data_IF_440666003369
#
_entry.id   IF_440666003369
#
_cell.length_a   1.000
_cell.length_b   1.000
_cell.length_c   1.000
_cell.angle_alpha   90.00
_cell.angle_beta   90.00
_cell.angle_gamma   90.00
#
_symmetry.space_group_name_H-M   'P 1'
#
loop_
_entity.id
_entity.type
_entity.pdbx_description
1 polymer ?
#
# COMPACT_ATOMS: atom_id res chain seq x y z
N UNK A 1 29.27 -2.25 -0.36
CA UNK A 1 28.15 -2.93 -0.22
C UNK A 1 28.28 -4.43 -0.06
N UNK A 2 27.58 -4.81 0.74
CA UNK A 2 27.29 -6.49 0.70
C UNK A 2 26.58 -6.82 -0.09
N UNK A 3 26.87 -7.85 -1.27
CA UNK A 3 26.01 -8.24 -1.64
C UNK A 3 25.69 -9.65 -0.60
N UNK A 4 24.10 -9.15 0.23
CA UNK A 4 23.87 -10.51 0.53
C UNK A 4 23.37 -11.56 -0.32
N UNK A 5 24.12 -13.13 0.05
CA UNK A 5 23.69 -14.09 -1.24
C UNK A 5 22.01 -14.50 -1.16
N UNK A 6 21.59 -14.93 -1.98
CA UNK A 6 19.79 -15.25 -1.84
C UNK A 6 19.44 -15.84 -0.91
N UNK A 7 19.89 -15.55 0.49
CA UNK A 7 19.69 -16.58 1.51
C UNK A 7 18.12 -15.69 2.37
N UNK A 8 17.62 -16.86 2.58
CA UNK A 8 16.05 -16.74 3.08
C UNK A 8 15.84 -15.54 3.88
N UNK A 9 14.80 -14.83 3.76
CA UNK A 9 14.21 -13.73 4.45
C UNK A 9 13.75 -13.86 5.94
N UNK A 10 14.36 -13.06 6.72
CA UNK A 10 14.19 -13.38 7.87
C UNK A 10 12.57 -13.66 8.40
N UNK A 11 12.67 -14.25 8.73
CA UNK A 11 11.42 -14.88 9.70
C UNK A 11 10.88 -13.90 10.83
N UNK A 12 9.78 -13.46 10.67
CA UNK A 12 9.36 -12.36 11.65
C UNK A 12 8.70 -13.15 13.03
N UNK A 13 8.62 -11.93 14.19
CA UNK A 13 7.22 -12.41 15.32
C UNK A 13 6.23 -11.99 14.47
N UNK A 14 4.81 -12.72 14.96
CA UNK A 14 3.61 -12.07 14.84
C UNK A 14 3.56 -10.32 15.15
N UNK A 15 3.08 -9.43 14.38
CA UNK A 15 2.55 -8.34 14.90
C UNK A 15 1.01 -7.97 15.15
N UNK A 16 0.74 -7.18 15.76
CA UNK A 16 -1.13 -7.08 15.88
C UNK A 16 -0.94 -5.69 16.75
N UNK A 17 -0.91 -4.75 16.55
CA UNK A 17 -1.58 -3.10 16.44
C UNK A 17 -2.13 -2.49 15.94
N UNK A 18 -2.94 -1.68 16.78
CA UNK A 18 -3.63 -0.77 16.51
C UNK A 18 -3.45 0.89 17.26
N UNK A 19 -3.72 1.35 16.31
CA UNK A 19 -3.55 2.88 16.41
C UNK A 19 -4.62 4.10 16.08
N UNK A 20 -4.51 4.83 16.96
CA UNK A 20 -5.70 5.90 16.35
C UNK A 20 -4.95 7.00 15.24
N UNK A 21 -5.67 7.36 14.42
CA UNK A 21 -5.28 8.67 13.34
C UNK A 21 -6.31 9.42 13.22
N UNK A 22 -5.98 10.69 13.56
CA UNK A 22 -6.68 11.94 13.26
C UNK A 22 -6.57 13.04 13.06
N UNK A 23 -6.57 13.15 11.79
CA UNK A 23 -6.08 13.76 10.69
C UNK A 23 -6.19 15.31 10.62
N UNK A 24 -7.15 15.48 11.61
CA UNK A 24 -7.69 17.10 11.92
C UNK A 24 -6.81 17.35 13.30
N UNK A 25 -6.15 16.01 14.00
CA UNK A 25 -5.23 16.89 15.23
C UNK A 25 -3.87 17.14 14.66
N UNK A 26 -3.23 16.99 13.98
CA UNK A 26 -2.13 17.63 12.90
C UNK A 26 -1.27 16.40 11.69
N UNK A 27 -0.20 17.15 11.53
CA UNK A 27 1.19 15.80 11.04
C UNK A 27 1.00 14.41 12.31
N UNK A 28 0.79 13.65 11.49
CA UNK A 28 1.55 12.51 12.58
C UNK A 28 2.27 11.74 11.42
N UNK A 29 3.17 11.06 11.93
CA UNK A 29 4.36 10.13 11.64
C UNK A 29 4.60 9.16 12.68
N UNK A 30 3.73 7.74 12.37
CA UNK A 30 3.95 6.71 12.91
C UNK A 30 4.98 5.42 12.33
N UNK A 31 5.51 5.15 13.65
CA UNK A 31 6.77 3.94 12.54
C UNK A 31 6.49 2.58 14.00
N UNK A 32 6.50 1.78 13.16
CA UNK A 32 6.40 0.18 14.15
C UNK A 32 7.22 -0.64 13.17
N UNK A 33 8.11 -0.88 14.37
CA UNK A 33 8.90 -2.13 14.18
C UNK A 33 8.44 -3.22 13.92
N UNK A 34 8.81 -4.14 12.65
CA UNK A 34 8.59 -5.90 12.48
C UNK A 34 10.11 -6.47 13.17
N UNK A 35 9.47 -7.18 14.10
CA UNK A 35 11.30 -8.14 14.28
C UNK A 35 10.96 -9.08 14.17
N UNK A 36 12.13 -9.77 13.82
CA UNK A 36 12.23 -11.01 13.63
C UNK A 36 12.17 -12.15 15.15
N UNK A 37 12.36 -13.28 14.83
CA UNK A 37 12.18 -14.30 15.44
C UNK A 37 13.28 -13.94 17.15
N UNK A 38 14.32 -13.62 16.58
CA UNK A 38 15.32 -13.59 17.14
C UNK A 38 15.47 -11.96 18.13
N UNK A 39 14.11 -11.03 17.89
CA UNK A 39 13.69 -9.84 18.37
C UNK A 39 14.43 -8.71 17.76
N UNK A 40 15.59 -8.57 16.72
CA UNK A 40 15.96 -7.60 15.87
C UNK A 40 15.10 -7.14 14.95
N UNK A 41 14.82 -5.76 14.88
CA UNK A 41 14.18 -5.30 13.80
C UNK A 41 14.99 -5.54 12.53
N UNK A 42 13.66 -5.85 11.57
CA UNK A 42 14.53 -6.54 10.11
C UNK A 42 13.75 -5.76 9.04
N UNK A 43 12.30 -4.83 9.64
CA UNK A 43 11.79 -3.75 9.06
C UNK A 43 11.07 -2.59 9.70
N UNK A 44 10.61 -1.63 9.14
CA UNK A 44 9.78 -0.75 9.64
C UNK A 44 8.56 -0.25 8.60
N UNK A 45 7.75 -0.59 9.28
CA UNK A 45 6.18 0.30 8.44
C UNK A 45 6.35 1.51 9.28
N UNK A 46 6.40 2.53 8.05
CA UNK A 46 6.45 3.67 8.52
C UNK A 46 4.95 4.39 7.85
N UNK A 47 4.15 5.20 9.07
CA UNK A 47 3.04 5.62 8.16
C UNK A 47 2.70 7.60 8.94
N UNK A 48 2.63 7.92 7.50
CA UNK A 48 2.32 9.68 7.71
C UNK A 48 1.16 9.79 7.11
N UNK A 49 0.35 10.53 8.16
CA UNK A 49 -0.59 11.03 7.81
C UNK A 49 -0.84 12.59 7.89
N UNK A 50 -1.56 13.60 7.31
CA UNK A 50 -1.41 14.91 7.56
C UNK A 50 -2.81 14.99 6.28
N UNK A 51 -3.03 16.69 6.51
CA UNK A 51 -3.98 17.60 5.45
C UNK A 51 -2.83 17.53 4.16
N UNK A 52 -3.18 18.08 3.13
CA UNK A 52 -2.96 18.01 1.89
C UNK A 52 -1.86 19.35 1.86
N UNK A 53 -2.11 20.54 2.82
CA UNK A 53 -1.28 21.57 3.17
C UNK A 53 -0.20 21.59 4.21
N UNK A 54 -0.27 20.46 4.88
CA UNK A 54 0.54 19.96 6.21
C UNK A 54 1.95 19.01 5.08
N UNK A 55 1.26 18.13 4.50
CA UNK A 55 2.48 17.12 3.66
C UNK A 55 2.50 17.88 2.78
N UNK A 56 2.75 19.27 1.91
CA UNK A 56 3.06 19.63 1.25
C UNK A 56 4.20 20.46 1.80
N UNK A 57 4.01 21.12 2.64
CA UNK A 57 5.07 21.75 3.76
C UNK A 57 6.27 21.05 4.06
N UNK A 58 5.91 19.51 4.83
CA UNK A 58 6.86 18.68 4.65
C UNK A 58 7.63 18.29 3.62
N UNK A 59 7.04 18.00 2.30
CA UNK A 59 7.59 17.74 0.88
C UNK A 59 8.53 19.01 0.63
N UNK A 60 8.07 20.20 0.69
CA UNK A 60 9.27 21.25 0.54
C UNK A 60 10.22 21.36 1.24
N UNK A 61 10.20 21.10 2.45
CA UNK A 61 11.38 20.92 3.80
C UNK A 61 12.38 19.58 3.31
N UNK A 62 11.85 18.78 3.10
CA UNK A 62 12.23 17.57 2.91
C UNK A 62 12.63 16.85 1.67
N UNK A 63 11.98 17.39 0.32
CA UNK A 63 12.70 17.45 -0.63
C UNK A 63 11.91 16.02 -1.63
N UNK A 64 10.37 15.76 -0.71
CA UNK A 64 9.38 14.63 -0.63
C UNK A 64 8.70 14.76 -1.87
N UNK A 65 7.77 13.82 -2.33
CA UNK A 65 6.14 14.01 -2.67
C UNK A 65 5.43 13.19 -1.51
N UNK A 66 4.92 13.88 -0.86
CA UNK A 66 4.18 12.73 -0.47
C UNK A 66 2.72 13.31 -0.68
N UNK A 67 2.00 11.82 -0.71
CA UNK A 67 0.88 12.16 -1.60
C UNK A 67 -0.54 10.81 -0.53
N UNK A 68 -1.49 11.78 -0.86
CA UNK A 68 -2.81 10.90 0.12
C UNK A 68 -2.33 11.51 1.28
N UNK A 69 -4.04 11.53 1.96
CA UNK A 69 -4.00 12.10 3.31
C UNK A 69 -3.37 11.02 4.67
N UNK A 70 -3.39 9.38 4.17
CA UNK A 70 -2.67 9.01 5.02
C UNK A 70 -1.96 7.75 4.02
N UNK A 71 -0.25 7.85 4.49
CA UNK A 71 0.39 6.16 3.39
C UNK A 71 1.60 5.96 4.40
N UNK A 72 1.26 4.74 3.79
CA UNK A 72 2.37 3.62 4.78
C UNK A 72 2.90 3.21 3.63
N UNK A 73 4.53 3.10 4.34
CA UNK A 73 5.46 3.00 3.55
C UNK A 73 5.69 1.16 4.21
N UNK A 74 6.75 0.43 3.55
CA UNK A 74 7.68 -0.56 4.35
C UNK A 74 8.87 -0.40 4.43
N UNK A 75 9.70 -0.51 5.03
CA UNK A 75 10.96 -0.26 4.56
C UNK A 75 12.39 -0.86 5.55
N UNK A 76 13.17 -1.77 4.66
CA UNK A 76 14.27 -1.96 5.82
C UNK A 76 15.26 -0.88 6.81
N UNK A 77 15.20 0.58 6.64
CA UNK A 77 15.72 1.43 7.49
C UNK A 77 14.95 2.38 7.71
N UNK A 78 14.48 2.76 9.30
CA UNK A 78 13.62 3.56 9.65
C UNK A 78 13.58 4.89 9.38
N UNK A 79 14.11 5.82 8.16
CA UNK A 79 13.92 6.76 7.90
C UNK A 79 13.84 6.85 6.06
N UNK A 80 13.61 5.50 5.29
CA UNK A 80 13.46 6.01 4.00
C UNK A 80 11.80 5.54 3.91
N UNK A 81 11.75 6.61 2.48
CA UNK A 81 10.36 6.80 2.50
C UNK A 81 10.01 6.32 0.96
N UNK A 82 11.06 6.67 0.09
CA UNK A 82 11.43 6.04 -1.50
C UNK A 82 11.43 4.63 -1.97
N UNK A 83 11.76 4.11 -0.93
CA UNK A 83 11.72 2.35 -1.29
C UNK A 83 10.66 1.48 -0.99
N UNK A 84 9.39 1.68 -0.52
CA UNK A 84 8.58 1.30 -0.27
C UNK A 84 8.24 -0.12 -0.57
N UNK A 85 8.37 -1.03 0.14
CA UNK A 85 8.33 -3.09 -0.38
C UNK A 85 6.81 -3.15 -0.46
N UNK A 86 6.19 -2.10 0.31
CA UNK A 86 4.70 -2.62 -0.66
C UNK A 86 4.26 -2.23 -1.81
N UNK A 87 5.17 -1.19 -2.89
CA UNK A 87 4.88 -1.39 -3.91
C UNK A 87 4.50 -2.81 -4.53
N UNK A 88 4.34 -3.00 -5.46
CA UNK A 88 3.76 -4.35 -6.50
C UNK A 88 4.82 -4.50 -8.23
N UNK A 89 4.90 -3.45 -8.34
CA UNK A 89 6.25 -3.52 -9.82
C UNK A 89 7.20 -2.65 -9.39
N UNK A 90 7.51 -2.42 -8.54
CA UNK A 90 8.75 -1.25 -8.23
C UNK A 90 8.63 -0.31 -8.47
N UNK A 91 7.19 0.29 -9.12
CA UNK A 91 6.98 2.33 -9.21
C UNK A 91 7.05 2.49 -8.04
N UNK A 92 6.95 3.74 -8.04
CA UNK A 92 7.52 4.52 -6.71
C UNK A 92 6.20 5.00 -5.43
N UNK A 93 6.58 5.06 -4.92
CA UNK A 93 5.68 4.59 -3.39
C UNK A 93 4.20 5.32 -3.59
N UNK A 94 4.20 6.43 -4.11
CA UNK A 94 2.66 6.79 -4.36
C UNK A 94 1.91 6.31 -5.49
N UNK A 95 2.49 5.21 -5.72
CA UNK A 95 1.50 4.19 -6.69
C UNK A 95 1.18 3.09 -5.79
N UNK A 96 1.63 2.79 -4.72
CA UNK A 96 1.30 1.64 -3.82
C UNK A 96 0.00 2.02 -3.29
N UNK A 97 -0.40 0.58 -2.71
CA UNK A 97 -1.93 0.50 -2.15
C UNK A 97 -1.94 0.83 -0.62
N UNK A 98 -0.62 1.13 -0.37
CA UNK A 98 -0.18 1.99 1.30
C UNK A 98 -1.27 3.00 1.25
N UNK A 99 -1.54 3.37 0.52
CA UNK A 99 -2.08 4.97 0.21
C UNK A 99 -3.62 4.97 0.69
N UNK A 100 -4.47 5.83 1.46
CA UNK A 100 -5.46 5.42 1.99
C UNK A 100 -6.44 6.99 1.54
N UNK A 101 -7.56 7.49 0.84
CA UNK A 101 -8.42 8.11 0.86
C UNK A 101 -9.46 8.06 1.08
N UNK A 102 -10.35 9.40 1.61
CA UNK A 102 -11.67 8.72 2.47
C UNK A 102 -12.69 8.39 1.69
N UNK A 103 -12.69 8.44 0.34
CA UNK A 103 -13.71 8.00 -0.69
C UNK A 103 -13.67 6.61 -0.46
N UNK A 104 -12.59 5.78 -0.48
CA UNK A 104 -11.77 4.43 -0.42
C UNK A 104 -12.26 4.05 0.92
N UNK A 105 -12.68 4.80 2.22
CA UNK A 105 -12.57 3.80 3.46
C UNK A 105 -14.17 3.81 3.87
N UNK A 106 -15.61 4.45 2.99
CA UNK A 106 -16.89 4.22 3.07
C UNK A 106 -17.84 3.78 1.44
N UNK A 107 -18.95 3.18 2.03
CA UNK A 107 -19.70 2.70 1.64
C UNK A 107 -19.25 1.20 0.63
N UNK A 108 -19.85 1.36 -1.04
CA UNK A 108 -19.54 0.04 -1.37
C UNK A 108 -17.37 0.07 -1.91
N UNK A 109 -16.98 1.44 -1.84
CA UNK A 109 -15.42 1.27 -1.53
C UNK A 109 -14.96 0.86 -0.44
N UNK A 110 -15.69 1.11 0.64
CA UNK A 110 -14.71 0.52 1.81
C UNK A 110 -14.51 -0.91 1.84
N UNK A 111 -15.71 -1.48 1.27
CA UNK A 111 -16.10 -3.25 0.84
C UNK A 111 -14.94 -3.76 0.25
N UNK A 112 -14.12 -3.03 -1.29
CA UNK A 112 -13.72 -3.44 -2.39
C UNK A 112 -12.26 -4.12 -1.70
N UNK A 113 -12.01 -4.88 -2.42
CA UNK A 113 -11.13 -6.10 -1.83
C UNK A 113 -9.84 -5.57 -2.35
N UNK A 114 -8.64 -5.44 -1.50
CA UNK A 114 -7.41 -4.80 -1.62
C UNK A 114 -7.45 -3.69 -1.54
N UNK A 115 -8.20 -2.21 -1.75
CA UNK A 115 -8.10 -0.94 -2.11
C UNK A 115 -9.13 -0.60 -1.49
N UNK A 116 -9.70 -1.25 -0.05
CA UNK A 116 -11.11 -0.52 0.95
C UNK A 116 -10.29 -0.48 1.94
N UNK A 117 -11.49 -0.70 2.99
CA UNK A 117 -10.71 -0.61 4.60
C UNK A 117 -9.90 -1.83 4.34
N UNK A 118 -9.81 -2.82 3.97
CA UNK A 118 -8.72 -4.12 4.28
C UNK A 118 -7.57 -4.07 2.97
N UNK A 119 -6.61 -4.38 3.76
CA UNK A 119 -5.02 -4.29 2.49
C UNK A 119 -4.10 -5.42 2.86
N UNK A 120 -3.84 -6.49 1.70
CA UNK A 120 -3.27 -7.16 2.11
C UNK A 120 -1.57 -7.51 1.60
N UNK A 121 -0.57 -7.65 1.98
CA UNK A 121 0.73 -7.34 0.88
C UNK A 121 1.38 -8.59 1.29
N UNK A 122 1.49 -9.00 0.88
CA UNK A 122 2.58 -10.68 0.23
C UNK A 122 3.78 -10.28 0.20
N UNK A 123 4.52 -10.37 0.87
CA UNK A 123 6.57 -10.73 0.48
C UNK A 123 7.06 -10.81 1.70
N UNK A 124 8.04 -11.22 1.00
CA UNK A 124 9.58 -11.77 2.15
C UNK A 124 8.89 -12.05 3.08
N UNK A 125 8.31 -13.55 2.76
CA UNK A 125 7.95 -14.86 3.65
C UNK A 125 7.07 -14.21 4.64
N UNK A 126 6.08 -12.90 4.51
CA UNK A 126 5.30 -12.93 5.50
C UNK A 126 3.49 -12.20 4.52
N UNK A 127 2.79 -11.92 5.39
CA UNK A 127 1.70 -11.35 5.42
C UNK A 127 1.60 -10.29 5.80
N UNK A 128 1.67 -8.88 5.29
CA UNK A 128 1.32 -7.87 6.27
C UNK A 128 -0.24 -7.24 6.14
N UNK A 129 -1.12 -7.10 6.93
CA UNK A 129 -2.53 -6.44 6.94
C UNK A 129 -2.36 -5.07 7.52
N UNK A 130 -3.05 -4.28 6.78
CA UNK A 130 -3.46 -2.87 7.12
C UNK A 130 -4.69 -2.63 7.10
N UNK A 131 -5.68 -2.77 8.05
CA UNK A 131 -7.15 -2.44 8.33
C UNK A 131 -7.60 -0.90 8.93
N UNK A 132 -8.19 -0.62 8.20
CA UNK A 132 -9.29 0.52 8.76
C UNK A 132 -10.40 0.37 9.56
N UNK A 133 -10.56 0.66 10.88
CA UNK A 133 -11.88 0.27 12.01
C UNK A 133 -12.08 1.53 12.45
N UNK A 134 -13.25 1.45 12.50
CA UNK A 134 -13.69 2.64 13.13
C UNK A 134 -14.29 4.34 12.53
N UNK A 135 -14.04 4.04 10.91
CA UNK A 135 -13.54 5.19 9.93
C UNK A 135 -14.91 6.10 10.58
N UNK A 136 -14.16 7.75 10.52
CA UNK A 136 -15.25 8.81 10.65
C UNK A 136 -14.82 10.04 9.68
N UNK A 137 -15.51 9.91 8.56
CA UNK A 137 -15.68 11.35 7.50
C UNK A 137 -15.64 12.60 8.17
N UNK A 138 -14.95 13.55 7.41
CA UNK A 138 -15.04 15.13 8.59
C UNK A 138 -16.31 15.39 6.80
N UNK A 139 -17.08 15.80 7.36
CA UNK A 139 -18.13 16.54 6.25
C UNK A 139 -17.70 17.94 5.64
N UNK A 140 -16.98 18.45 6.65
CA UNK A 140 -16.44 19.90 6.45
C UNK A 140 -15.35 20.05 5.62
N UNK A 141 -14.10 18.75 5.47
CA UNK A 141 -13.32 18.99 4.96
C UNK A 141 -13.16 17.41 4.12
N UNK A 142 -12.74 17.99 2.65
CA UNK A 142 -13.12 16.70 2.29
C UNK A 142 -11.86 15.53 2.01
N UNK A 143 -10.39 15.60 2.63
CA UNK A 143 -9.74 15.02 2.95
C UNK A 143 -9.56 14.52 4.20
N UNK A 144 -10.86 15.09 5.32
CA UNK A 144 -10.39 14.55 6.56
C UNK A 144 -11.03 13.83 6.87
N UNK A 145 -10.50 12.25 7.42
CA UNK A 145 -11.04 11.46 8.21
C UNK A 145 -9.69 11.36 9.76
N UNK A 146 -11.42 10.13 10.67
CA UNK A 146 -10.25 9.52 11.83
C UNK A 146 -10.28 8.21 11.65
N UNK A 147 -9.42 7.23 11.93
CA UNK A 147 -9.85 5.69 11.86
C UNK A 147 -9.10 5.43 12.79
N UNK A 148 -9.02 3.85 13.36
CA UNK A 148 -8.26 3.14 13.75
C UNK A 148 -7.36 2.09 12.85
N UNK A 149 -5.91 2.52 12.56
CA UNK A 149 -5.37 1.56 11.79
C UNK A 149 -4.95 0.47 12.53
N UNK A 150 -5.34 -0.72 12.41
CA UNK A 150 -5.07 -1.90 13.21
C UNK A 150 -4.26 -2.55 11.80
N UNK A 151 -2.70 -3.07 12.38
CA UNK A 151 -1.46 -2.95 11.41
C UNK A 151 -1.24 -4.67 11.78
N UNK A 152 -1.51 -5.49 11.18
CA UNK A 152 -1.05 -6.96 11.98
C UNK A 152 -0.39 -7.62 10.39
N UNK A 153 1.14 -8.36 10.91
CA UNK A 153 1.75 -9.25 9.77
C UNK A 153 2.38 -10.21 10.54
N UNK A 154 2.26 -11.41 10.05
CA UNK A 154 2.63 -12.83 10.22
C UNK A 154 3.21 -13.64 9.20
N UNK A 155 3.92 -14.82 9.74
CA UNK A 155 4.65 -15.31 9.01
C UNK A 155 3.83 -16.35 7.79
N UNK A 156 4.69 -15.96 6.52
CA UNK A 156 4.25 -16.19 5.13
C UNK A 156 4.84 -16.94 4.07
N UNK A 157 5.03 -18.31 4.60
CA UNK A 157 6.06 -19.16 3.82
C UNK A 157 5.89 -18.97 2.08
N UNK A 158 4.51 -19.27 1.99
CA UNK A 158 4.44 -19.38 0.41
C UNK A 158 4.03 -17.64 -0.32
N UNK A 159 4.83 -16.43 0.37
CA UNK A 159 4.90 -14.87 -0.35
C UNK A 159 6.46 -15.12 -0.98
N UNK A 160 6.54 -14.84 -1.47
CA UNK A 160 8.26 -15.51 -2.69
C UNK A 160 8.55 -14.09 -2.96
N UNK A 161 8.34 -13.22 -2.94
CA UNK A 161 8.53 -11.48 -3.88
C UNK A 161 9.23 -10.49 -2.71
N UNK A 162 10.32 -10.13 -3.66
CA UNK A 162 11.43 -9.04 -2.99
C UNK A 162 10.24 -7.89 -2.50
N UNK A 163 9.32 -7.78 -3.19
CA UNK A 163 8.09 -6.65 -3.19
C UNK A 163 6.71 -7.15 -3.03
N UNK A 164 5.92 -6.69 -2.63
CA UNK A 164 4.84 -6.92 -2.34
C UNK A 164 3.84 -7.95 -3.77
N UNK A 165 3.56 -8.45 -3.65
CA UNK A 165 2.53 -9.23 -5.11
C UNK A 165 1.35 -8.70 -5.35
N UNK A 166 0.77 -8.21 -6.91
CA UNK A 166 -0.21 -7.98 -6.38
C UNK A 166 -1.42 -8.11 -6.01
N UNK A 167 -2.40 -7.55 -5.95
CA UNK A 167 -3.68 -7.76 -5.48
C UNK A 167 -4.62 -8.39 -5.70
N UNK A 168 -4.12 -9.12 -6.97
CA UNK A 168 -5.49 -9.91 -7.61
C UNK A 168 -6.71 -9.54 -7.89
N UNK A 169 -6.88 -8.38 -7.78
CA UNK A 169 -8.12 -7.24 -7.92
C UNK A 169 -7.71 -6.16 -8.40
N UNK A 170 -8.47 -5.78 -10.04
CA UNK A 170 -8.15 -4.37 -10.34
C UNK A 170 -8.98 -3.32 -9.62
N UNK A 171 -8.39 -1.97 -9.62
CA UNK A 171 -8.54 -0.84 -8.65
C UNK A 171 -9.83 -0.44 -9.01
N UNK A 172 -10.45 -0.08 -8.40
CA UNK A 172 -12.42 0.42 -8.86
C UNK A 172 -11.63 1.79 -9.91
N UNK A 173 -12.52 1.51 -10.47
CA UNK A 173 -13.01 2.61 -11.94
C UNK A 173 -13.15 3.78 -11.30
N UNK A 174 -13.71 5.07 -11.93
CA UNK A 174 -13.67 6.11 -11.66
C UNK A 174 -15.36 6.27 -11.11
N UNK A 175 -16.27 5.61 -12.19
CA UNK A 175 -17.71 5.41 -12.30
C UNK A 175 -18.48 4.14 -11.21
N UNK A 176 -17.70 3.20 -10.52
CA UNK A 176 -18.35 2.78 -9.17
C UNK A 176 -17.36 1.82 -8.13
N UNK A 177 -16.95 1.62 -6.92
CA UNK A 177 -17.02 1.01 -6.14
C UNK A 177 -18.05 -0.46 -6.34
N UNK A 178 -19.19 -0.60 -6.89
CA UNK A 178 -20.19 -1.31 -6.94
C UNK A 178 -19.81 -2.93 -7.21
N UNK A 179 -19.04 -3.04 -8.45
CA UNK A 179 -18.44 -3.91 -9.28
C UNK A 179 -17.05 -4.52 -9.28
N UNK A 180 -16.74 -5.50 -8.47
CA UNK A 180 -15.54 -5.96 -7.91
C UNK A 180 -14.95 -6.52 -9.40
N UNK A 181 -14.15 -6.52 -9.79
CA UNK A 181 -13.03 -7.04 -10.66
C UNK A 181 -12.41 -7.75 -10.42
N UNK A 182 -11.83 -8.69 -10.45
CA UNK A 182 -11.10 -9.58 -10.07
C UNK A 182 -9.89 -9.24 -11.52
N UNK A 183 -8.65 -9.65 -10.81
CA UNK A 183 -7.40 -9.12 -12.20
C UNK A 183 -6.77 -10.64 -12.09
N UNK A 184 -6.57 -11.09 -13.33
CA UNK A 184 -5.56 -12.22 -13.41
C UNK A 184 -4.40 -11.87 -14.03
N UNK A 185 -3.15 -12.14 -13.51
CA UNK A 185 -2.09 -11.99 -14.00
C UNK A 185 -1.85 -12.75 -15.50
N UNK A 186 -1.40 -12.47 -16.35
CA UNK A 186 -0.75 -11.32 -16.82
C UNK A 186 -1.40 -9.91 -17.35
N UNK A 187 -2.67 -10.32 -17.41
CA UNK A 187 -3.96 -9.30 -17.42
C UNK A 187 -3.77 -7.69 -16.82
N UNK A 188 -3.11 -7.81 -16.11
CA UNK A 188 -3.20 -6.45 -14.90
C UNK A 188 -1.72 -5.78 -15.06
N UNK A 189 -2.10 -4.23 -15.60
CA UNK A 189 -0.95 -3.34 -15.71
C UNK A 189 -1.37 -2.30 -15.03
N UNK A 190 -0.13 -1.78 -14.69
CA UNK A 190 -0.60 -0.36 -14.23
C UNK A 190 -0.97 1.08 -15.25
N UNK A 191 -2.31 1.09 -14.88
CA UNK A 191 -2.48 2.66 -15.60
C UNK A 191 -1.53 3.53 -15.45
N UNK A 192 -0.99 4.11 -16.12
CA UNK A 192 0.17 5.28 -15.63
C UNK A 192 -0.96 6.35 -15.66
N UNK A 193 -1.87 6.78 -16.22
CA UNK A 193 -2.29 8.09 -16.20
C UNK A 193 -3.80 8.20 -15.04
N UNK A 194 -3.93 6.67 -14.24
CA UNK A 194 -4.27 6.86 -13.01
C UNK A 194 -3.69 6.07 -11.97
N UNK A 195 -2.48 6.21 -12.01
CA UNK A 195 -1.42 5.01 -11.43
C UNK A 195 -1.84 3.89 -10.95
N UNK A 196 -3.20 3.30 -11.34
CA UNK A 196 -3.85 2.34 -10.57
C UNK A 196 -3.79 0.98 -11.38
N UNK A 197 -4.19 -0.36 -10.63
CA UNK A 197 -4.42 -1.38 -11.41
C UNK A 197 -5.32 -1.39 -11.70
N UNK A 198 -5.34 -1.74 -13.62
CA UNK A 198 -5.93 -1.98 -14.45
C UNK A 198 -5.92 -3.05 -15.45
N UNK A 199 -6.78 -3.45 -16.29
CA UNK A 199 -6.50 -4.29 -17.55
C UNK A 199 -5.64 -3.41 -18.72
N UNK A 200 -4.10 -4.79 -19.03
CA UNK A 200 -4.15 -4.35 -19.61
C UNK A 200 -4.25 -3.59 -20.98
N UNK A 201 -3.81 -2.97 -21.77
CA UNK A 201 -4.62 -2.53 -23.42
C UNK A 201 -3.97 -3.36 -24.46
N UNK A 202 -4.63 -3.87 -25.52
CA UNK A 202 -3.69 -4.48 -26.49
C UNK A 202 -2.14 -3.74 -26.32
N UNK A 203 -2.47 -2.76 -26.82
CA UNK A 203 -1.03 -1.38 -26.96
C UNK A 203 -0.32 -1.91 -26.02
N UNK A 204 -0.77 -1.87 -24.83
CA UNK A 204 0.47 -2.40 -23.82
C UNK A 204 1.38 -3.58 -23.88
N UNK A 205 0.22 -4.73 -23.93
CA UNK A 205 0.98 -6.07 -24.25
C UNK A 205 1.88 -6.01 -25.41
N UNK A 206 1.70 -5.38 -26.34
CA UNK A 206 2.37 -5.05 -27.77
C UNK A 206 3.82 -3.91 -27.52
N UNK A 207 3.56 -3.11 -26.61
CA UNK A 207 5.23 -2.61 -26.14
C UNK A 207 5.65 -3.45 -25.20
N UNK A 208 5.26 -4.16 -24.68
CA UNK A 208 5.85 -5.33 -23.63
C UNK A 208 6.13 -6.13 -24.30
N UNK A 209 6.39 -6.42 -25.52
CA UNK A 209 6.68 -7.73 -26.08
C UNK A 209 5.95 -9.27 -25.84
N UNK A 210 4.50 -8.84 -25.33
CA UNK A 210 3.39 -10.31 -24.91
C UNK A 210 3.03 -10.12 -26.46
N UNK A 211 3.06 -11.70 -26.86
CA UNK A 211 2.27 -12.12 -28.31
C UNK A 211 0.87 -11.71 -27.53
N UNK A 212 0.52 -11.75 -28.64
CA UNK A 212 -1.46 -11.20 -28.80
C UNK A 212 -1.91 -12.74 -28.56
N UNK A 213 -2.05 -13.27 -27.23
CA UNK A 213 -2.58 -14.98 -27.56
C UNK A 213 -4.00 -14.95 -26.96
N UNK A 214 -4.78 -14.90 -27.56
CA UNK A 214 -6.03 -15.62 -28.08
C UNK A 214 -7.07 -14.71 -26.35
N UNK A 215 -7.70 -13.68 -26.45
CA UNK A 215 -9.02 -13.37 -26.10
C UNK A 215 -10.62 -14.12 -25.92
N UNK A 216 -10.30 -14.79 -24.76
CA UNK A 216 -11.26 -15.85 -24.28
C UNK A 216 -12.76 -15.62 -24.98
#
# INVERSE_FOLDING_TARGET
MHATSPGAWPRIKPLNVRIRIDLAAGLGDIRIPIRSINGETVYWLRCLSGTTAQLDTLGEHDGENYVAPLACVLVQQPDGWHSSLLGEDGSATWYSRGQFHGPELTGDCGRYPEFGLVRHFRLRGMQLTLAAENVKLNPQKSDGFSLTLHVSATQDAGAKTVIAERPGYLAPGPSSCRMIKRGFAPLMCRDEKTSSWGTCTAAWMHAMGYPESHNP
#
